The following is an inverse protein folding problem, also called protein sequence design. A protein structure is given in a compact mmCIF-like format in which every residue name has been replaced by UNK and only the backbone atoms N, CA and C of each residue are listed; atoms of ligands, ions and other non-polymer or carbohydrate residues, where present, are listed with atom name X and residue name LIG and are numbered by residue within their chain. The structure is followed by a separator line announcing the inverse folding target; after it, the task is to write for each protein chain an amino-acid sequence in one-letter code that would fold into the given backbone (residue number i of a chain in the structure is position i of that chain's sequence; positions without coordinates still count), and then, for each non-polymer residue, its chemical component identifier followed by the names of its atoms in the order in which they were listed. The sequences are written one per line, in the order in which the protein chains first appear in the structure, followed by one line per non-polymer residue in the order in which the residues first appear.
data_IF_251557422182
#
_entry.id   IF_251557422182
#
_cell.length_a   1.000
_cell.length_b   1.000
_cell.length_c   1.000
_cell.angle_alpha   90.00
_cell.angle_beta   90.00
_cell.angle_gamma   90.00
#
_symmetry.space_group_name_H-M   'P 1'
#
loop_
_entity.id
_entity.type
_entity.pdbx_description
1 polymer ?
#
# COMPACT_ATOMS: atom_id res chain seq x y z
N UNK A 1 -3.98 -20.30 16.99
CA UNK A 1 -4.40 -19.02 17.86
C UNK A 1 -3.83 -17.64 17.08
N UNK A 2 -4.99 -16.82 17.10
CA UNK A 2 -5.13 -16.30 16.53
C UNK A 2 -4.36 -15.04 17.33
N UNK A 3 -3.74 -13.86 16.97
CA UNK A 3 -2.51 -12.94 17.10
C UNK A 3 -3.28 -12.12 17.93
N UNK A 4 -2.45 -11.65 19.20
CA UNK A 4 -3.03 -10.63 19.64
C UNK A 4 -2.13 -9.20 19.05
N UNK A 5 -2.54 -8.01 19.49
CA UNK A 5 -1.42 -6.94 18.92
C UNK A 5 -0.11 -6.93 20.52
N UNK A 6 -0.18 -7.40 21.39
CA UNK A 6 0.96 -7.46 22.56
C UNK A 6 1.92 -8.77 21.70
N UNK A 7 1.09 -9.55 21.31
CA UNK A 7 2.47 -10.56 20.85
C UNK A 7 3.04 -9.96 19.58
N UNK A 8 2.21 -9.26 18.72
CA UNK A 8 2.25 -8.37 17.15
C UNK A 8 3.63 -7.75 18.14
N UNK A 9 3.56 -7.12 19.17
CA UNK A 9 4.60 -6.00 19.67
C UNK A 9 5.61 -6.22 20.05
N UNK A 10 5.31 -7.77 20.58
CA UNK A 10 6.74 -8.39 21.20
C UNK A 10 6.80 -9.38 20.77
N UNK A 11 6.92 -9.56 19.52
CA UNK A 11 7.28 -10.14 18.41
C UNK A 11 8.86 -9.76 18.01
N UNK A 12 10.20 -10.41 18.46
CA UNK A 12 11.58 -9.72 18.07
C UNK A 12 11.48 -10.85 16.84
N UNK A 13 12.33 -10.30 16.23
CA UNK A 13 13.39 -10.94 14.78
C UNK A 13 13.89 -11.97 15.15
N UNK A 14 14.16 -13.06 14.65
CA UNK A 14 14.79 -14.11 14.77
C UNK A 14 16.40 -14.18 14.01
N UNK A 15 17.02 -15.30 13.36
CA UNK A 15 18.32 -15.56 12.51
C UNK A 15 17.83 -15.61 11.29
N UNK A 16 15.91 -15.96 10.70
CA UNK A 16 15.26 -16.33 9.91
C UNK A 16 14.33 -15.98 10.19
N UNK A 17 13.74 -15.33 8.98
CA UNK A 17 12.56 -14.86 8.59
C UNK A 17 11.68 -15.76 9.48
N UNK A 18 10.79 -15.22 10.33
CA UNK A 18 9.67 -15.49 11.09
C UNK A 18 8.12 -15.39 10.97
N UNK A 19 7.33 -16.58 10.91
CA UNK A 19 5.88 -16.10 10.10
C UNK A 19 4.95 -16.78 11.75
N UNK A 20 4.37 -15.91 11.97
CA UNK A 20 3.18 -16.03 13.09
C UNK A 20 2.09 -15.83 12.51
N UNK A 21 1.32 -17.29 12.50
CA UNK A 21 -0.05 -17.44 11.89
C UNK A 21 -1.47 -16.70 12.95
N UNK A 22 -2.21 -16.06 11.87
CA UNK A 22 -2.88 -15.76 12.74
C UNK A 22 -4.29 -16.29 12.37
N UNK A 23 -5.25 -15.97 11.68
CA UNK A 23 -6.35 -16.96 11.18
C UNK A 23 -6.55 -16.23 9.67
N UNK A 24 -7.56 -17.18 9.06
CA UNK A 24 -7.97 -17.69 7.68
C UNK A 24 -6.78 -16.78 6.71
N UNK A 25 -5.85 -17.70 6.16
CA UNK A 25 -4.18 -17.35 5.68
C UNK A 25 -3.52 -16.29 5.85
N UNK A 26 -4.16 -15.52 7.37
CA UNK A 26 -3.34 -14.11 7.41
C UNK A 26 -2.27 -14.39 8.67
N UNK A 27 -1.17 -13.73 8.15
CA UNK A 27 -0.37 -13.68 9.02
C UNK A 27 0.81 -12.99 9.18
N UNK A 28 2.03 -12.71 10.09
CA UNK A 28 3.16 -11.80 10.45
C UNK A 28 4.42 -12.36 10.07
N UNK A 29 5.12 -11.64 9.04
CA UNK A 29 5.72 -12.09 8.47
C UNK A 29 7.19 -11.51 9.11
N UNK A 30 8.13 -11.65 9.89
CA UNK A 30 9.26 -10.79 10.58
C UNK A 30 10.38 -10.93 10.00
N UNK A 31 11.55 -10.35 9.08
CA UNK A 31 12.25 -10.59 8.72
C UNK A 31 13.63 -10.69 10.00
N UNK A 32 14.76 -11.26 9.27
CA UNK A 32 16.07 -11.13 10.74
C UNK A 32 16.31 -8.97 10.83
N UNK A 33 16.13 -8.55 9.63
CA UNK A 33 16.30 -6.92 9.99
C UNK A 33 15.49 -6.37 10.62
N UNK A 34 14.35 -7.22 11.51
CA UNK A 34 13.01 -6.03 12.38
C UNK A 34 11.98 -6.24 11.81
N UNK A 35 12.17 -5.75 10.70
CA UNK A 35 10.53 -5.30 9.44
C UNK A 35 9.72 -6.39 9.83
N UNK A 36 8.70 -6.08 9.77
CA UNK A 36 7.31 -6.98 9.88
C UNK A 36 6.45 -6.74 8.60
N UNK A 37 5.53 -6.97 8.40
CA UNK A 37 4.79 -7.48 7.23
C UNK A 37 3.34 -8.23 7.42
N UNK A 38 2.32 -7.84 7.02
CA UNK A 38 0.99 -8.76 6.80
C UNK A 38 0.96 -8.88 5.65
N UNK A 39 0.87 -10.68 5.68
CA UNK A 39 0.84 -11.71 3.89
C UNK A 39 -0.09 -12.72 4.71
N UNK A 40 -1.36 -12.11 3.26
CA UNK A 40 -2.00 -13.02 3.36
C UNK A 40 -2.14 -14.05 2.26
N UNK A 41 -1.98 -15.60 2.71
CA UNK A 41 -1.85 -16.50 1.61
C UNK A 41 -3.17 -17.13 1.48
N UNK A 42 -3.72 -17.02 0.01
CA UNK A 42 -4.69 -17.49 -0.68
C UNK A 42 -4.62 -18.80 -1.82
N UNK A 43 -5.66 -19.22 -2.26
CA UNK A 43 -5.72 -19.90 -3.41
C UNK A 43 -6.68 -19.51 -4.33
N UNK A 44 -6.24 -19.04 -5.80
CA UNK A 44 -6.99 -18.85 -7.26
C UNK A 44 -6.65 -19.23 -8.29
N UNK A 45 -7.88 -20.21 -8.87
CA UNK A 45 -8.16 -21.12 -9.77
C UNK A 45 -7.02 -21.91 -9.50
N UNK A 46 -6.75 -22.73 -8.37
CA UNK A 46 -5.87 -23.93 -8.41
C UNK A 46 -4.39 -23.24 -8.06
N UNK A 47 -3.94 -22.18 -8.03
CA UNK A 47 -2.58 -21.57 -7.89
C UNK A 47 -2.68 -20.65 -6.64
N UNK A 48 -1.56 -21.00 -5.47
CA UNK A 48 -1.42 -20.83 -4.42
C UNK A 48 -0.97 -19.32 -4.65
N UNK A 49 -1.02 -18.07 -3.68
CA UNK A 49 -0.68 -16.59 -4.39
C UNK A 49 -0.71 -16.23 -2.69
N UNK A 50 0.12 -15.38 -2.73
CA UNK A 50 0.78 -14.76 -1.56
C UNK A 50 0.26 -12.83 -1.37
N UNK A 51 -0.67 -12.49 -0.69
CA UNK A 51 -0.35 -10.57 -0.71
C UNK A 51 -0.26 -10.00 0.17
N UNK A 52 0.69 -9.22 -0.16
CA UNK A 52 0.94 -8.24 1.15
C UNK A 52 -0.24 -7.32 1.44
N UNK A 53 -0.54 -6.89 2.63
CA UNK A 53 -1.63 -6.67 3.10
C UNK A 53 -0.85 -4.85 3.76
N UNK A 54 0.10 -4.92 4.32
CA UNK A 54 0.76 -3.69 4.71
C UNK A 54 2.14 -3.97 6.03
N UNK A 55 3.11 -3.05 6.21
CA UNK A 55 3.96 -2.63 7.27
C UNK A 55 2.89 -2.88 8.68
N UNK A 56 3.64 -3.34 9.57
CA UNK A 56 3.79 -2.98 10.95
C UNK A 56 4.62 -1.89 11.49
N UNK A 57 4.20 -0.91 12.02
CA UNK A 57 3.47 -0.51 12.68
C UNK A 57 1.99 0.66 11.73
N UNK A 58 2.38 0.55 10.96
CA UNK A 58 1.29 1.68 9.83
C UNK A 58 0.06 0.63 9.26
N UNK A 59 0.11 -0.37 9.29
CA UNK A 59 -0.97 -1.28 9.19
C UNK A 59 -1.16 -2.11 10.97
N UNK A 60 -2.16 -1.98 11.32
CA UNK A 60 -2.83 -2.29 12.81
C UNK A 60 -2.80 -3.59 12.40
N UNK A 61 -2.86 -4.71 13.29
CA UNK A 61 -3.56 -6.32 13.40
C UNK A 61 -4.89 -5.77 12.85
N UNK A 62 -5.82 -5.09 13.51
CA UNK A 62 -7.02 -4.60 13.57
C UNK A 62 -7.16 -4.79 11.66
N UNK A 63 -6.14 -3.43 11.11
CA UNK A 63 -6.39 -3.12 9.85
C UNK A 63 -6.00 -4.25 8.78
N UNK A 64 -5.19 -5.05 9.09
CA UNK A 64 -4.67 -5.91 8.65
C UNK A 64 -5.80 -7.78 8.70
N UNK A 65 -6.49 -7.77 9.85
CA UNK A 65 -7.99 -8.32 9.57
C UNK A 65 -8.98 -7.88 8.50
N UNK A 66 -8.97 -6.55 8.61
CA UNK A 66 -9.98 -5.81 7.97
C UNK A 66 -9.35 -5.91 6.23
N UNK A 67 -8.26 -5.40 5.89
CA UNK A 67 -7.94 -5.96 4.55
C UNK A 67 -7.96 -7.41 4.18
N UNK A 68 -7.78 -8.32 4.72
CA UNK A 68 -8.02 -9.81 4.56
C UNK A 68 -9.37 -9.77 4.13
N UNK A 69 -10.37 -9.46 5.22
CA UNK A 69 -11.63 -10.08 4.58
C UNK A 69 -12.34 -9.16 3.35
N UNK A 70 -11.85 -8.19 3.20
CA UNK A 70 -12.16 -7.40 1.81
C UNK A 70 -11.47 -8.17 0.80
N UNK A 71 -10.54 -8.49 0.71
CA UNK A 71 -9.31 -9.51 -0.29
C UNK A 71 -10.27 -11.00 -0.35
N UNK A 72 -11.23 -11.33 0.77
CA UNK A 72 -11.74 -12.59 0.70
C UNK A 72 -13.10 -12.39 -0.07
N UNK A 73 -13.35 -11.25 0.06
CA UNK A 73 -15.03 -11.00 -0.90
C UNK A 73 -14.51 -10.73 -2.20
N UNK A 74 -13.58 -10.48 -2.66
CA UNK A 74 -13.14 -10.28 -3.70
C UNK A 74 -12.91 -12.09 -4.39
N UNK A 75 -12.45 -12.75 -3.35
CA UNK A 75 -11.63 -13.81 -3.92
C UNK A 75 -13.18 -14.99 -4.14
N UNK A 76 -14.22 -14.17 -3.21
CA UNK A 76 -15.41 -15.42 -3.88
C UNK A 76 -16.65 -14.85 -4.90
N UNK A 77 -15.77 -13.92 -5.15
CA UNK A 77 -16.17 -13.27 -6.71
C UNK A 77 -15.49 -13.60 -7.53
N UNK A 78 -14.03 -14.60 -7.39
CA UNK A 78 -13.70 -15.40 -8.44
C UNK A 78 -12.61 -13.80 -8.84
N UNK A 79 -12.58 -12.60 -8.34
CA UNK A 79 -11.16 -11.39 -8.30
C UNK A 79 -9.87 -11.86 -8.06
N UNK A 80 -9.21 -11.33 -8.73
CA UNK A 80 -7.56 -11.66 -7.70
C UNK A 80 -7.75 -10.32 -7.51
N UNK A 81 -7.41 -10.14 -6.17
CA UNK A 81 -7.00 -9.18 -4.88
C UNK A 81 -5.60 -8.53 -5.14
N UNK A 82 -4.66 -8.79 -5.89
CA UNK A 82 -3.62 -8.86 -6.38
C UNK A 82 -3.49 -7.93 -7.68
N UNK A 83 -4.98 -8.21 -8.29
CA UNK A 83 -4.97 -7.33 -9.58
C UNK A 83 -5.12 -6.02 -8.73
N UNK A 84 -6.33 -6.02 -8.14
CA UNK A 84 -7.50 -4.45 -7.67
C UNK A 84 -6.34 -3.67 -7.07
N UNK A 85 -5.54 -4.36 -6.31
CA UNK A 85 -4.22 -3.83 -5.80
C UNK A 85 -3.30 -2.78 -6.60
N UNK A 86 -3.40 -3.62 -7.48
CA UNK A 86 -2.18 -3.24 -8.64
C UNK A 86 -2.73 -2.07 -8.92
N UNK A 87 -3.93 -2.24 -9.85
CA UNK A 87 -4.72 -1.03 -10.82
C UNK A 87 -5.01 0.05 -9.69
N UNK A 88 -5.64 -0.32 -8.30
CA UNK A 88 -6.00 0.91 -7.59
C UNK A 88 -4.67 2.22 -7.06
N UNK A 89 -3.28 1.45 -7.11
CA UNK A 89 -2.21 1.96 -6.76
C UNK A 89 -1.69 2.57 -8.75
N UNK A 90 -1.94 2.14 -9.43
CA UNK A 90 -1.53 2.80 -10.79
C UNK A 90 -2.64 4.01 -11.57
N UNK A 91 -3.67 3.27 -11.24
CA UNK A 91 -4.77 4.84 -10.52
C UNK A 91 -4.34 6.64 -9.64
N UNK A 92 -3.68 5.89 -8.87
CA UNK A 92 -3.60 6.60 -7.77
C UNK A 92 -2.11 7.74 -8.15
N UNK A 93 -1.20 6.95 -8.89
CA UNK A 93 -0.01 7.42 -9.87
C UNK A 93 -0.46 8.28 -10.88
N UNK A 94 -1.45 7.22 -11.48
CA UNK A 94 -2.11 8.66 -12.84
C UNK A 94 -2.45 9.96 -12.52
N UNK A 95 -3.40 9.44 -11.56
CA UNK A 95 -3.88 10.91 -11.05
C UNK A 95 -2.86 11.80 -10.48
N UNK A 96 -2.20 11.37 -9.83
CA UNK A 96 -0.53 12.66 -9.38
C UNK A 96 -0.38 12.67 -10.85
N UNK A 97 0.22 12.04 -11.91
CA UNK A 97 0.75 12.50 -12.95
C UNK A 97 -0.21 13.42 -13.54
N UNK A 98 -1.63 13.15 -13.77
CA UNK A 98 -2.51 14.05 -14.16
C UNK A 98 -2.42 15.86 -13.51
N UNK A 99 -2.08 15.68 -12.40
CA UNK A 99 -2.25 16.96 -11.81
C UNK A 99 -0.94 17.30 -12.17
N UNK A 100 0.12 16.87 -11.93
CA UNK A 100 1.42 17.99 -12.17
C UNK A 100 1.45 18.40 -13.71
N UNK A 101 0.95 17.34 -14.44
CA UNK A 101 0.54 17.66 -15.81
C UNK A 101 -0.30 18.63 -16.11
N UNK A 102 -1.71 18.75 -15.88
CA UNK A 102 -2.17 20.15 -15.67
C UNK A 102 -1.77 21.43 -15.12
N UNK A 103 -0.85 21.66 -13.95
CA UNK A 103 0.07 22.37 -13.15
C UNK A 103 0.80 22.83 -14.19
N UNK A 104 1.73 22.05 -14.85
CA UNK A 104 2.45 22.58 -15.90
C UNK A 104 2.07 23.11 -16.95
N UNK A 105 1.26 23.18 -17.45
CA UNK A 105 -0.14 23.23 -18.40
C UNK A 105 -0.45 24.53 -18.37
N UNK A 106 -1.18 24.87 -17.16
CA UNK A 106 -1.87 25.53 -16.89
C UNK A 106 -0.25 26.89 -16.86
N UNK A 107 0.46 26.66 -16.15
CA UNK A 107 1.58 27.68 -15.77
C UNK A 107 2.38 28.40 -16.84
N UNK A 108 2.52 27.25 -17.89
CA UNK A 108 2.79 27.80 -19.27
C UNK A 108 2.12 28.59 -19.70
N UNK A 109 0.84 28.63 -20.20
CA UNK A 109 -0.12 29.12 -20.37
C UNK A 109 -0.20 30.69 -19.39
N UNK A 110 -0.12 31.10 -18.17
CA UNK A 110 -0.16 31.86 -17.85
C UNK A 110 1.58 32.10 -17.85
N UNK A 111 2.32 31.76 -17.38
CA UNK A 111 4.07 32.78 -18.05
C UNK A 111 3.72 33.89 -18.48
N UNK A 112 3.59 33.96 -19.85
CA UNK A 112 3.50 34.64 -20.85
C UNK A 112 2.69 36.63 -20.01
N UNK A 113 1.87 36.15 -18.83
CA UNK A 113 1.14 37.51 -18.19
C UNK A 113 2.08 37.66 -17.13
N UNK A 114 3.02 37.16 -16.61
CA UNK A 114 3.65 36.84 -15.22
C UNK A 114 4.70 37.32 -15.63
N UNK A 115 5.96 37.95 -14.60
CA UNK A 115 7.07 37.89 -14.49
C UNK A 115 7.57 36.71 -13.93
N UNK A 116 8.92 36.21 -14.87
CA UNK A 116 9.33 34.97 -15.00
C UNK A 116 9.68 34.59 -13.24
N UNK A 117 10.14 35.54 -12.46
CA UNK A 117 10.28 35.26 -10.95
C UNK A 117 9.04 34.98 -10.19
N UNK A 118 8.09 35.50 -10.70
CA UNK A 118 6.64 35.41 -10.16
C UNK A 118 5.89 33.36 -10.57
N UNK A 119 6.38 33.58 -11.83
CA UNK A 119 5.79 32.17 -12.49
C UNK A 119 6.59 31.04 -11.68
N UNK A 120 8.17 31.02 -11.65
CA UNK A 120 8.77 30.06 -10.99
C UNK A 120 8.47 30.18 -9.54
N UNK A 121 7.89 31.32 -8.92
CA UNK A 121 7.49 31.08 -7.39
C UNK A 121 6.23 30.18 -7.45
N UNK A 122 5.16 30.72 -8.39
CA UNK A 122 4.15 29.56 -8.35
C UNK A 122 4.11 27.95 -8.64
N UNK A 123 5.19 27.95 -9.64
CA UNK A 123 5.66 26.60 -9.94
C UNK A 123 6.45 25.57 -8.71
N UNK A 124 7.36 26.26 -8.16
CA UNK A 124 8.06 25.71 -6.80
C UNK A 124 6.67 25.25 -6.09
N UNK A 125 5.68 26.25 -5.64
CA UNK A 125 4.77 25.59 -4.70
C UNK A 125 3.93 24.59 -5.17
N UNK A 126 3.61 24.67 -6.38
CA UNK A 126 3.03 23.27 -6.89
C UNK A 126 3.38 21.94 -7.28
N UNK A 127 5.01 22.28 -6.96
CA UNK A 127 5.32 21.21 -6.73
C UNK A 127 6.12 20.51 -5.03
N UNK A 128 5.79 21.36 -4.47
CA UNK A 128 5.74 21.41 -2.87
C UNK A 128 4.71 20.85 -2.01
N UNK A 129 3.52 20.78 -2.92
CA UNK A 129 2.34 19.84 -2.09
C UNK A 129 2.54 18.38 -2.71
#
# INVERSE_FOLDING_TARGET
MPLTDVAVRNAKPGSKTLRIRDERGLYLEISPKGGKWWRFRYMLKGRANMLSLGVYPDVSLKDARQRRDEARKLLANGIDPGKVRREEKAETAASAETFERIAREWWAKFLPTWTEDHGNQILRRLELN
#
